data_IF_838951694206
#
_entry.id   IF_838951694206
#
_cell.length_a   1.000
_cell.length_b   1.000
_cell.length_c   1.000
_cell.angle_alpha   90.00
_cell.angle_beta   90.00
_cell.angle_gamma   90.00
#
_symmetry.space_group_name_H-M   'P 1'
#
loop_
_entity.id
_entity.type
_entity.pdbx_description
1 polymer ?
#
# COMPACT_ATOMS: atom_id res chain seq x y z
N UNK A 1 12.66 10.64 19.16
CA UNK A 1 11.36 11.17 18.38
C UNK A 1 10.80 12.04 18.97
N UNK A 2 10.41 13.37 18.37
CA UNK A 2 10.14 14.40 19.18
C UNK A 2 8.40 14.42 18.62
N UNK A 3 7.61 14.33 19.82
CA UNK A 3 5.80 14.66 19.74
C UNK A 3 5.46 16.08 19.82
N UNK A 4 5.17 16.45 18.08
CA UNK A 4 4.38 17.74 18.21
C UNK A 4 3.21 17.72 18.63
N UNK A 5 2.16 18.13 19.86
CA UNK A 5 1.05 18.51 20.14
C UNK A 5 0.65 20.10 19.04
N UNK A 6 -0.34 19.27 18.21
CA UNK A 6 -1.17 20.58 17.16
C UNK A 6 -1.75 21.24 17.53
N UNK A 7 -1.71 22.48 17.68
CA UNK A 7 -2.78 23.34 17.43
C UNK A 7 -3.50 23.19 15.93
N UNK A 8 -4.71 23.36 15.88
CA UNK A 8 -5.16 23.31 14.16
C UNK A 8 -4.96 24.34 13.42
N UNK A 9 -3.79 23.79 12.38
CA UNK A 9 -3.65 24.86 11.65
C UNK A 9 -3.78 23.84 10.61
N UNK A 10 -3.96 24.69 9.22
CA UNK A 10 -4.54 23.86 7.75
C UNK A 10 -3.40 24.07 6.86
N UNK A 11 -2.40 22.98 7.68
CA UNK A 11 -0.86 22.69 6.80
C UNK A 11 -1.31 21.66 5.51
N UNK A 12 -1.48 22.31 4.08
CA UNK A 12 -1.07 21.60 2.87
C UNK A 12 0.26 21.30 3.39
N UNK A 13 0.42 20.42 3.11
CA UNK A 13 1.74 19.16 2.70
C UNK A 13 2.73 20.03 1.81
N UNK A 14 4.05 20.36 1.86
CA UNK A 14 4.76 20.85 0.94
C UNK A 14 5.71 19.86 -0.17
N UNK A 15 4.87 20.14 -1.18
CA UNK A 15 5.13 19.16 -2.39
C UNK A 15 6.03 19.38 -3.10
N UNK A 16 7.16 19.80 -2.35
CA UNK A 16 8.57 20.12 -3.69
C UNK A 16 9.28 19.24 -4.29
N UNK A 17 9.16 18.51 -4.53
CA UNK A 17 9.83 17.52 -5.21
C UNK A 17 9.49 17.42 -6.97
N UNK A 18 11.19 17.46 -7.59
CA UNK A 18 11.22 18.12 -8.85
C UNK A 18 10.87 16.70 -9.64
N UNK A 19 9.75 16.62 -10.01
CA UNK A 19 9.51 14.63 -11.12
C UNK A 19 10.68 15.09 -12.23
N UNK A 20 11.01 13.86 -12.46
CA UNK A 20 11.80 13.72 -13.77
C UNK A 20 10.92 12.42 -14.19
N UNK A 21 9.89 12.70 -15.41
CA UNK A 21 9.86 11.68 -16.34
C UNK A 21 10.18 11.90 -17.40
N UNK A 22 10.31 10.52 -18.18
CA UNK A 22 10.64 10.81 -19.60
C UNK A 22 9.17 10.78 -20.15
N UNK A 23 8.71 11.56 -20.94
CA UNK A 23 7.53 11.41 -22.07
C UNK A 23 7.48 10.45 -22.71
N UNK A 24 6.91 9.65 -23.05
CA UNK A 24 6.96 8.83 -24.53
C UNK A 24 6.66 9.73 -25.20
N UNK A 25 8.20 9.99 -26.33
CA UNK A 25 7.76 10.32 -27.61
C UNK A 25 7.19 10.49 -28.70
N UNK A 26 5.99 11.18 -28.99
CA UNK A 26 5.63 11.65 -30.49
C UNK A 26 5.32 10.16 -31.11
N UNK A 27 5.44 9.09 -31.13
CA UNK A 27 4.91 7.91 -31.34
C UNK A 27 3.03 8.14 -32.06
N UNK A 28 2.26 8.36 -30.94
CA UNK A 28 0.82 8.65 -31.28
C UNK A 28 0.36 9.51 -32.45
N UNK A 29 1.66 10.53 -32.74
CA UNK A 29 1.63 11.78 -33.96
C UNK A 29 1.54 10.73 -35.45
N UNK A 30 1.78 9.78 -35.36
CA UNK A 30 2.35 9.42 -36.86
C UNK A 30 1.27 8.28 -37.30
N UNK A 31 0.27 7.80 -36.29
CA UNK A 31 -1.32 7.32 -36.96
C UNK A 31 -2.30 8.42 -37.23
N UNK A 32 -2.50 9.87 -37.28
CA UNK A 32 -3.23 10.67 -37.38
C UNK A 32 -3.08 11.24 -39.18
N UNK A 33 -2.22 10.95 -40.08
CA UNK A 33 -2.36 11.48 -41.11
C UNK A 33 -3.07 10.43 -42.46
N UNK A 34 -3.98 10.34 -41.78
CA UNK A 34 -4.96 10.23 -43.68
C UNK A 34 -6.27 10.73 -43.43
N UNK A 35 -6.05 11.47 -44.34
CA UNK A 35 -7.68 12.71 -44.95
C UNK A 35 -7.69 14.05 -44.48
N UNK A 36 -7.65 14.66 -45.75
CA UNK A 36 -7.42 16.26 -44.94
C UNK A 36 -9.36 16.86 -44.31
N UNK A 37 -9.70 16.13 -44.38
CA UNK A 37 -11.01 16.90 -44.19
C UNK A 37 -11.02 16.53 -42.14
N UNK A 38 -10.18 15.68 -42.02
CA UNK A 38 -10.02 15.28 -40.63
C UNK A 38 -9.23 15.48 -39.70
N UNK A 39 -8.25 16.49 -40.80
CA UNK A 39 -7.07 16.50 -39.77
C UNK A 39 -6.94 17.72 -38.56
N UNK A 40 -7.98 18.65 -38.90
CA UNK A 40 -8.54 19.33 -37.98
C UNK A 40 -8.42 18.83 -36.07
N UNK A 41 -9.87 18.07 -36.66
CA UNK A 41 -10.46 17.38 -35.37
C UNK A 41 -9.03 16.18 -34.93
N UNK A 42 -8.88 15.59 -35.86
CA UNK A 42 -7.67 14.78 -35.42
C UNK A 42 -6.36 15.25 -34.61
N UNK A 43 -5.86 16.43 -35.21
CA UNK A 43 -4.92 17.40 -34.32
C UNK A 43 -5.53 17.68 -33.13
N UNK A 44 -6.51 18.28 -32.78
CA UNK A 44 -7.34 18.86 -31.24
C UNK A 44 -7.13 17.79 -30.62
N UNK A 45 -7.92 16.16 -30.98
CA UNK A 45 -7.77 14.88 -30.16
C UNK A 45 -6.34 14.57 -30.03
N UNK A 46 -5.51 14.92 -30.67
CA UNK A 46 -3.97 14.45 -30.40
C UNK A 46 -3.77 15.63 -29.32
N UNK A 47 -3.45 16.97 -29.13
CA UNK A 47 -3.64 17.74 -28.56
C UNK A 47 -4.26 17.67 -26.74
N UNK A 48 -5.45 17.57 -27.11
CA UNK A 48 -6.21 16.79 -26.11
C UNK A 48 -5.47 15.46 -25.38
N UNK A 49 -4.90 14.56 -25.95
CA UNK A 49 -4.33 13.18 -25.61
C UNK A 49 -2.96 13.57 -24.73
N UNK A 50 -2.08 14.59 -25.68
CA UNK A 50 -0.74 15.12 -24.77
C UNK A 50 -1.12 15.80 -24.01
N UNK A 51 -1.85 16.69 -23.84
CA UNK A 51 -2.20 17.43 -22.41
C UNK A 51 -2.73 16.44 -21.64
N UNK A 52 -3.64 15.45 -21.69
CA UNK A 52 -3.99 14.65 -20.57
C UNK A 52 -3.37 13.25 -20.10
N UNK A 53 -2.33 12.52 -20.60
CA UNK A 53 -1.08 12.26 -20.84
C UNK A 53 -0.35 12.75 -19.48
N UNK A 54 0.05 14.11 -20.32
CA UNK A 54 0.72 14.56 -19.39
C UNK A 54 0.64 14.97 -17.70
N UNK A 55 -0.70 15.56 -18.17
CA UNK A 55 -1.19 15.93 -16.72
C UNK A 55 -1.31 14.45 -16.36
N UNK A 56 -1.68 13.43 -16.31
CA UNK A 56 -1.68 12.12 -15.70
C UNK A 56 -0.37 12.19 -14.87
N UNK A 57 0.69 11.96 -15.74
CA UNK A 57 2.16 11.86 -15.03
C UNK A 57 2.55 12.99 -13.86
N UNK A 58 1.78 14.09 -14.07
CA UNK A 58 2.64 15.36 -13.25
C UNK A 58 2.05 15.68 -12.61
N UNK A 59 0.51 16.08 -13.01
CA UNK A 59 -0.22 17.74 -12.00
C UNK A 59 -0.83 16.52 -10.83
N UNK A 60 -1.31 15.34 -11.06
CA UNK A 60 -2.08 14.81 -10.21
C UNK A 60 -1.91 13.97 -8.52
N UNK A 61 -2.16 14.18 -7.75
CA UNK A 61 -2.25 13.67 -6.40
C UNK A 61 -3.06 12.95 -5.85
N UNK A 62 -2.53 11.84 -4.82
CA UNK A 62 -3.16 11.24 -4.14
C UNK A 62 -4.29 11.79 -2.86
N UNK A 63 -5.35 11.77 -3.07
CA UNK A 63 -6.89 12.58 -2.31
C UNK A 63 -7.60 11.33 -1.40
N UNK A 64 -7.69 11.64 -0.37
CA UNK A 64 -8.53 11.11 0.84
C UNK A 64 -10.16 11.52 0.18
N UNK A 65 -10.66 10.46 0.11
CA UNK A 65 -11.97 10.36 -0.42
C UNK A 65 -13.39 11.02 1.18
N UNK A 66 -12.96 10.04 1.76
CA UNK A 66 -13.89 10.09 3.22
C UNK A 66 -13.40 11.52 4.08
N UNK A 67 -14.12 12.18 4.94
CA UNK A 67 -13.93 13.11 5.63
C UNK A 67 -12.90 12.31 6.96
N UNK A 68 -11.37 13.03 7.08
CA UNK A 68 -11.09 12.26 8.26
C UNK A 68 -9.80 13.55 8.72
N UNK A 69 -8.97 13.55 10.28
CA UNK A 69 -8.65 14.44 10.59
C UNK A 69 -7.03 13.36 11.21
N UNK A 70 -6.01 14.50 11.14
CA UNK A 70 -4.72 13.67 11.53
C UNK A 70 -4.78 14.24 13.29
N UNK A 71 -4.74 13.08 14.32
CA UNK A 71 -4.51 12.79 15.49
C UNK A 71 -3.51 12.28 15.72
N UNK A 72 -2.27 12.10 15.53
CA UNK A 72 -0.86 11.74 15.71
C UNK A 72 0.08 12.10 14.60
N UNK A 73 1.10 12.93 14.46
CA UNK A 73 2.46 13.47 13.80
C UNK A 73 3.30 12.92 14.07
N UNK A 74 4.05 11.66 13.35
CA UNK A 74 5.04 11.48 13.58
C UNK A 74 6.10 11.51 12.87
N UNK A 75 7.54 11.64 12.28
CA UNK A 75 8.32 11.75 11.20
C UNK A 75 8.33 10.89 10.61
N UNK A 76 7.30 9.40 10.80
CA UNK A 76 7.35 8.35 9.77
C UNK A 76 5.49 8.50 9.00
N UNK A 77 4.94 8.90 9.76
CA UNK A 77 3.73 8.73 9.13
C UNK A 77 2.47 9.79 10.09
N UNK A 78 1.64 10.11 9.66
CA UNK A 78 0.26 10.97 10.24
C UNK A 78 -0.55 9.30 10.34
N UNK A 79 -1.30 9.48 11.99
CA UNK A 79 -2.35 8.71 12.02
C UNK A 79 -3.59 9.28 11.66
N UNK A 80 -4.41 9.05 11.05
CA UNK A 80 -5.71 9.27 9.98
C UNK A 80 -7.05 8.62 10.86
N UNK A 81 -7.47 9.96 11.50
CA UNK A 81 -8.84 9.43 12.28
C UNK A 81 -9.89 9.79 11.03
N UNK A 82 -10.81 8.71 11.16
CA UNK A 82 -11.78 8.68 9.99
C UNK A 82 -13.36 8.42 10.48
N UNK A 83 -13.01 8.13 11.98
CA UNK A 83 -13.94 7.30 12.94
C UNK A 83 -15.71 8.20 12.77
N UNK A 84 -16.57 8.05 12.89
CA UNK A 84 -17.84 8.21 12.71
C UNK A 84 -18.94 8.36 14.28
N UNK A 85 -17.71 7.53 15.60
CA UNK A 85 -18.36 7.48 16.68
C UNK A 85 -17.31 6.88 17.21
N UNK A 86 -17.29 6.55 18.55
CA UNK A 86 -16.31 5.99 19.59
C UNK A 86 -16.66 4.39 20.17
N UNK A 87 -18.16 3.70 19.89
CA UNK A 87 -17.84 2.59 20.34
C UNK A 87 -17.30 1.55 19.79
N UNK A 88 -16.88 0.64 20.06
CA UNK A 88 -16.04 -0.79 19.87
C UNK A 88 -15.06 -0.27 20.35
N UNK A 89 -13.84 -1.43 19.53
CA UNK A 89 -12.40 -1.31 19.30
C UNK A 89 -12.32 -0.80 17.96
N UNK A 90 -10.86 0.30 18.10
CA UNK A 90 -10.68 0.89 17.25
C UNK A 90 -9.95 -0.15 16.19
N UNK A 91 -10.03 0.25 14.57
CA UNK A 91 -9.61 -0.76 13.58
C UNK A 91 -8.79 0.27 13.27
N UNK A 92 -7.12 -0.54 13.05
CA UNK A 92 -6.55 0.16 12.33
C UNK A 92 -5.47 -0.23 11.69
N UNK A 93 -6.14 0.33 10.19
CA UNK A 93 -5.86 -0.10 8.72
C UNK A 93 -4.32 0.60 8.67
N UNK A 94 -3.27 -0.58 8.82
CA UNK A 94 -1.60 -0.62 8.83
C UNK A 94 -1.46 -0.90 6.65
N UNK A 95 -1.57 0.61 6.65
CA UNK A 95 -1.42 0.96 4.77
C UNK A 95 0.21 0.16 4.27
N UNK A 96 -0.13 -0.34 3.12
CA UNK A 96 1.17 -0.59 2.95
C UNK A 96 2.34 0.74 2.67
N UNK A 97 3.41 0.24 3.48
CA UNK A 97 4.82 1.45 3.18
C UNK A 97 5.83 0.63 1.64
N UNK A 98 5.08 1.01 0.44
CA UNK A 98 5.45 0.28 -0.74
C UNK A 98 5.76 0.96 -2.04
N UNK A 99 6.29 2.44 -1.47
CA UNK A 99 6.32 2.92 -2.61
C UNK A 99 4.99 4.05 -2.91
N UNK A 100 4.07 3.96 -2.73
CA UNK A 100 2.65 4.03 -2.91
C UNK A 100 1.68 5.32 -1.30
N UNK A 101 0.89 6.09 -2.24
CA UNK A 101 0.22 6.44 -0.90
C UNK A 101 -0.27 5.42 -0.45
N UNK A 102 -0.54 5.65 1.07
CA UNK A 102 -1.58 5.68 1.89
C UNK A 102 -3.33 5.69 1.50
N UNK A 103 -3.31 6.30 0.73
CA UNK A 103 -4.62 6.76 -0.23
C UNK A 103 -5.19 5.26 -0.55
N UNK A 104 -4.32 4.43 -0.92
CA UNK A 104 -4.95 2.96 -1.59
C UNK A 104 -6.39 2.34 -0.81
N UNK A 105 -6.16 2.74 0.74
CA UNK A 105 -7.13 2.51 0.97
C UNK A 105 -8.87 3.17 1.42
N UNK A 106 -8.70 4.22 0.46
CA UNK A 106 -9.43 5.04 0.76
C UNK A 106 -9.66 5.39 -1.16
N UNK A 107 -9.85 5.06 -1.83
CA UNK A 107 -9.23 5.24 -3.16
C UNK A 107 -9.87 6.04 -4.34
N UNK A 108 -11.39 6.00 -4.09
CA UNK A 108 -12.50 6.74 -4.65
C UNK A 108 -13.96 6.28 -4.12
N UNK A 109 -14.63 7.71 -4.12
CA UNK A 109 -15.80 7.29 -3.90
C UNK A 109 -16.66 5.73 -4.45
N UNK A 110 -17.11 5.05 -3.25
CA UNK A 110 -17.45 3.71 -3.37
C UNK A 110 -16.60 2.61 -3.65
N UNK A 111 -15.02 3.24 -3.50
CA UNK A 111 -14.30 2.06 -3.58
C UNK A 111 -12.90 2.39 -2.46
N UNK A 112 -13.64 2.27 -1.46
CA UNK A 112 -12.96 2.86 0.11
C UNK A 112 -13.25 1.70 0.82
N UNK A 113 -11.68 1.05 1.45
CA UNK A 113 -12.05 0.24 2.65
C UNK A 113 -12.49 0.71 3.89
N UNK A 114 -11.77 1.98 4.21
CA UNK A 114 -12.46 2.58 4.88
C UNK A 114 -14.17 2.92 5.83
N UNK A 115 -14.06 3.25 4.39
CA UNK A 115 -15.60 3.20 4.28
C UNK A 115 -16.59 1.23 4.30
N UNK A 116 -15.43 0.66 3.94
CA UNK A 116 -15.99 -0.76 4.07
C UNK A 116 -16.55 -1.26 5.50
N UNK A 117 -15.08 -0.68 6.43
CA UNK A 117 -15.45 -0.72 7.95
C UNK A 117 -16.45 -0.11 8.75
N UNK A 118 -16.10 1.59 7.88
CA UNK A 118 -17.36 2.32 8.85
C UNK A 118 -19.12 2.16 8.85
N UNK A 119 -18.90 1.15 7.29
CA UNK A 119 -20.96 1.12 7.06
C UNK A 119 -21.06 -0.41 7.54
N UNK A 120 -19.71 -0.92 8.10
CA UNK A 120 -20.42 -2.80 8.38
C UNK A 120 -20.11 -2.73 10.15
N UNK A 121 -20.37 -1.50 11.30
CA UNK A 121 -20.15 -1.65 12.30
C UNK A 121 -19.11 -1.85 12.98
N UNK A 122 -18.14 -1.05 12.26
CA UNK A 122 -16.52 -0.41 13.14
C UNK A 122 -16.71 1.28 12.97
N UNK A 123 -17.44 1.82 14.02
CA UNK A 123 -17.71 3.47 13.88
C UNK A 123 -15.73 3.99 14.16
N UNK A 124 -15.10 3.39 14.91
CA UNK A 124 -13.96 4.06 14.73
C UNK A 124 -12.68 2.99 13.57
N UNK A 125 -12.69 4.06 12.71
CA UNK A 125 -11.57 3.20 11.63
C UNK A 125 -10.19 4.39 11.80
N UNK A 126 -9.10 3.80 11.31
CA UNK A 126 -7.90 4.83 11.98
C UNK A 126 -7.14 3.89 10.62
N UNK A 127 -6.00 4.83 9.99
CA UNK A 127 -5.11 4.58 9.04
C UNK A 127 -3.51 5.05 9.31
N UNK A 128 -2.58 4.53 9.16
CA UNK A 128 -1.18 4.83 9.21
C UNK A 128 -1.01 5.00 7.68
N UNK A 129 -1.06 6.46 7.97
CA UNK A 129 -0.67 7.18 6.75
C UNK A 129 1.03 7.61 6.33
N UNK A 130 1.59 6.67 5.79
CA UNK A 130 3.08 7.05 5.47
C UNK A 130 3.34 8.05 5.01
N UNK A 131 4.46 8.90 5.58
CA UNK A 131 5.56 9.74 5.10
C UNK A 131 6.24 9.22 3.94
N UNK A 132 6.59 10.10 2.61
CA UNK A 132 7.30 10.11 1.87
C UNK A 132 9.13 10.07 2.62
N UNK A 133 9.96 9.50 2.43
CA UNK A 133 11.20 9.69 3.12
C UNK A 133 11.80 10.60 2.70
N UNK A 134 12.14 11.41 3.88
CA UNK A 134 13.36 12.58 3.64
C UNK A 134 14.48 12.22 3.59
N UNK A 135 15.75 13.32 3.77
CA UNK A 135 17.18 13.47 3.61
C UNK A 135 16.97 12.60 4.79
N UNK A 136 16.75 13.03 6.20
CA UNK A 136 17.14 12.68 7.34
C UNK A 136 16.72 11.57 7.96
N UNK A 137 15.30 11.09 7.09
CA UNK A 137 15.01 9.82 7.42
C UNK A 137 15.72 8.62 7.07
N UNK A 138 16.84 8.93 5.88
CA UNK A 138 17.46 8.08 5.47
C UNK A 138 17.95 6.60 6.05
N UNK A 139 17.84 7.06 7.78
CA UNK A 139 19.00 5.79 8.11
C UNK A 139 17.49 5.36 9.34
N UNK A 140 16.34 5.85 9.03
CA UNK A 140 15.08 4.81 9.75
C UNK A 140 15.32 4.05 9.40
N UNK A 141 14.93 2.68 10.08
CA UNK A 141 14.64 1.43 10.17
C UNK A 141 13.50 0.36 10.66
N UNK A 142 13.41 -0.42 10.23
CA UNK A 142 12.72 -1.45 10.40
C UNK A 142 11.78 -1.13 12.10
N UNK A 143 12.96 -0.86 12.79
CA UNK A 143 12.24 -0.85 14.27
C UNK A 143 11.97 0.82 14.64
N UNK A 144 12.07 1.87 13.35
CA UNK A 144 11.28 2.81 13.72
C UNK A 144 10.39 3.09 13.21
N UNK A 145 9.80 2.33 12.16
CA UNK A 145 8.24 1.89 11.86
C UNK A 145 7.29 1.23 12.94
N UNK A 146 7.89 0.05 13.58
CA UNK A 146 7.45 -1.05 14.36
C UNK A 146 7.15 0.05 15.40
N UNK A 147 8.22 1.21 16.11
CA UNK A 147 7.67 1.87 16.94
C UNK A 147 6.24 2.80 17.18
N UNK A 148 6.14 3.22 15.96
CA UNK A 148 5.70 4.29 15.19
C UNK A 148 4.42 3.67 15.29
N UNK A 149 4.09 2.10 14.80
CA UNK A 149 3.01 1.89 14.97
C UNK A 149 2.17 1.35 16.45
N UNK A 150 3.43 1.16 17.18
CA UNK A 150 3.11 0.35 18.30
C UNK A 150 2.82 2.02 19.39
N UNK A 151 3.10 3.06 18.58
CA UNK A 151 2.86 4.37 18.98
C UNK A 151 1.44 5.12 19.01
N UNK A 152 0.85 4.51 17.57
CA UNK A 152 -0.35 4.45 16.91
C UNK A 152 -1.31 3.83 17.85
N UNK A 153 -1.20 2.46 18.38
CA UNK A 153 -2.09 2.10 18.83
C UNK A 153 -2.06 2.37 20.52
N UNK A 154 -0.98 3.01 21.18
CA UNK A 154 -1.00 3.45 22.24
C UNK A 154 -1.96 4.46 22.60
N UNK A 155 -1.94 5.75 21.16
CA UNK A 155 -2.73 6.93 21.07
C UNK A 155 -4.34 6.45 21.07
N UNK A 156 -4.39 5.25 20.39
CA UNK A 156 -5.86 4.30 20.63
C UNK A 156 -5.99 4.02 21.79
N UNK A 157 -5.87 3.61 22.37
CA UNK A 157 -5.96 3.05 23.95
C UNK A 157 -5.41 1.94 24.25
N UNK A 158 -3.96 1.73 23.34
CA UNK A 158 -3.12 0.28 23.92
C UNK A 158 -3.82 -0.83 22.96
N UNK A 159 -4.75 -1.22 22.70
CA UNK A 159 -5.73 -2.29 22.07
C UNK A 159 -6.32 -2.21 20.92
N UNK A 160 -6.25 -2.69 19.86
CA UNK A 160 -6.78 -2.31 18.50
C UNK A 160 -7.47 -3.78 17.80
N UNK A 161 -8.28 -3.31 16.90
CA UNK A 161 -8.38 -4.64 15.81
C UNK A 161 -7.15 -4.22 14.35
N UNK A 162 -6.34 -4.74 14.31
CA UNK A 162 -5.11 -4.76 13.32
C UNK A 162 -5.31 -5.18 12.13
N UNK A 163 -5.08 -4.52 11.07
CA UNK A 163 -5.54 -4.88 10.17
C UNK A 163 -4.05 -4.51 8.72
N UNK A 164 -3.70 -5.55 8.41
CA UNK A 164 -2.49 -5.07 7.75
C UNK A 164 -2.40 -5.56 6.37
N UNK A 165 -1.90 -4.44 5.43
CA UNK A 165 -2.09 -4.84 4.01
C UNK A 165 -1.14 -4.66 3.62
N UNK A 166 -0.33 -5.86 2.61
CA UNK A 166 0.32 -6.27 1.60
C UNK A 166 1.75 -5.96 3.06
N UNK A 167 2.80 -4.85 2.03
CA UNK A 167 3.88 -4.57 3.57
C UNK A 167 3.54 -4.28 4.62
N UNK A 168 2.48 -3.24 5.02
CA UNK A 168 1.98 -3.17 6.51
C UNK A 168 1.73 -4.71 6.76
N UNK A 169 0.89 -5.87 6.40
CA UNK A 169 0.73 -6.74 7.03
C UNK A 169 1.89 -8.08 7.52
N UNK A 170 3.07 -7.77 7.06
CA UNK A 170 4.15 -8.47 7.89
C UNK A 170 4.61 -7.58 9.07
N UNK A 171 4.50 -6.43 9.01
CA UNK A 171 4.78 -5.53 9.94
C UNK A 171 3.76 -5.78 11.29
N UNK A 172 2.32 -5.43 10.71
CA UNK A 172 1.21 -5.53 11.74
C UNK A 172 1.88 -6.90 12.40
N UNK A 173 1.72 -8.44 11.71
CA UNK A 173 2.26 -9.44 12.31
C UNK A 173 3.51 -9.46 13.22
N UNK A 174 4.81 -9.02 12.77
CA UNK A 174 5.79 -8.61 13.76
C UNK A 174 5.12 -7.96 14.78
N UNK A 175 4.58 -6.69 14.72
CA UNK A 175 4.11 -5.97 15.94
C UNK A 175 3.26 -7.31 16.73
N UNK A 176 2.35 -7.73 16.27
CA UNK A 176 1.67 -8.72 17.16
C UNK A 176 2.24 -9.68 17.45
N UNK A 177 3.12 -9.91 16.86
CA UNK A 177 4.15 -11.18 17.65
C UNK A 177 4.69 -10.70 18.84
N UNK A 178 5.23 -8.79 18.78
CA UNK A 178 5.87 -8.47 19.80
C UNK A 178 5.11 -8.10 20.90
N UNK A 179 3.88 -7.90 20.59
CA UNK A 179 3.06 -6.87 21.47
C UNK A 179 1.96 -8.08 21.80
N UNK A 180 1.26 -8.91 21.89
CA UNK A 180 0.35 -9.70 21.33
C UNK A 180 -0.77 -9.36 22.08
N UNK A 181 -0.45 -8.58 23.52
CA UNK A 181 -2.15 -8.08 24.18
C UNK A 181 -2.38 -6.94 23.71
N UNK A 182 -1.74 -5.98 22.89
CA UNK A 182 -2.55 -4.66 21.72
C UNK A 182 -2.92 -5.00 20.93
N UNK A 183 -3.31 -6.48 20.17
CA UNK A 183 -4.17 -6.70 19.32
C UNK A 183 -4.81 -7.62 19.57
N UNK A 184 -6.21 -7.40 19.43
CA UNK A 184 -7.55 -8.47 19.51
C UNK A 184 -7.71 -9.08 18.62
N UNK A 185 -7.40 -8.87 17.55
CA UNK A 185 -7.89 -9.47 15.98
C UNK A 185 -6.93 -9.03 14.95
N UNK A 186 -6.66 -9.64 14.18
CA UNK A 186 -5.71 -9.56 13.23
C UNK A 186 -6.25 -10.32 11.62
N UNK A 187 -6.17 -9.13 10.82
CA UNK A 187 -6.25 -9.68 9.37
C UNK A 187 -4.99 -9.09 8.95
N UNK A 188 -4.54 -10.13 8.12
CA UNK A 188 -3.62 -10.27 7.10
C UNK A 188 -3.85 -10.21 5.42
N UNK A 189 -4.21 -9.20 4.58
CA UNK A 189 -4.29 -9.39 3.33
C UNK A 189 -3.35 -9.17 2.47
N UNK A 190 -3.61 -9.75 1.44
CA UNK A 190 -2.04 -9.95 0.37
C UNK A 190 -0.41 -9.47 1.04
N UNK A 191 -0.89 -10.01 1.99
CA UNK A 191 0.54 -10.14 3.46
C UNK A 191 2.00 -10.87 2.61
N UNK A 192 3.07 -9.95 2.57
CA UNK A 192 4.74 -11.39 2.74
C UNK A 192 4.90 -12.17 3.60
N UNK A 193 3.95 -13.00 4.08
CA UNK A 193 4.57 -13.66 5.43
C UNK A 193 5.64 -14.67 5.32
N UNK A 194 5.31 -15.48 3.96
CA UNK A 194 6.66 -16.63 3.63
C UNK A 194 7.18 -16.01 2.58
N UNK A 195 7.82 -15.17 2.48
CA UNK A 195 8.62 -14.47 1.20
C UNK A 195 8.69 -15.83 0.25
N UNK A 196 9.43 -16.90 0.62
CA UNK A 196 9.82 -18.04 -0.08
C UNK A 196 8.50 -18.91 -0.73
N UNK A 197 7.63 -18.55 -0.16
CA UNK A 197 6.67 -19.60 -0.25
C UNK A 197 5.99 -19.29 -1.76
N UNK A 198 5.00 -19.90 -2.63
CA UNK A 198 4.84 -19.88 -4.01
C UNK A 198 5.88 -19.29 -5.28
N UNK A 199 5.01 -18.95 -6.15
CA UNK A 199 5.97 -18.41 -7.27
C UNK A 199 5.78 -16.89 -7.73
N UNK A 200 5.90 -15.86 -6.42
CA UNK A 200 5.64 -14.86 -6.83
C UNK A 200 7.26 -13.95 -7.64
N UNK A 201 6.96 -12.37 -8.14
CA UNK A 201 7.72 -11.94 -9.46
C UNK A 201 8.66 -11.16 -8.37
N UNK A 202 8.07 -10.72 -6.94
CA UNK A 202 9.58 -10.55 -6.42
C UNK A 202 10.27 -11.30 -5.82
N UNK A 203 9.53 -12.49 -5.06
CA UNK A 203 10.65 -13.61 -4.99
C UNK A 203 11.41 -13.81 -5.92
N UNK A 204 11.13 -14.21 -7.43
CA UNK A 204 12.43 -13.57 -8.33
C UNK A 204 13.59 -13.06 -8.23
N UNK A 205 13.11 -11.56 -8.37
CA UNK A 205 13.74 -10.15 -8.74
C UNK A 205 14.56 -10.28 -7.45
N UNK A 206 14.30 -10.57 -6.09
CA UNK A 206 15.17 -11.04 -4.55
C UNK A 206 16.13 -12.07 -5.06
N UNK A 207 16.15 -13.08 -5.78
CA UNK A 207 16.53 -14.69 -5.91
C UNK A 207 17.56 -13.98 -6.94
N UNK A 208 17.39 -12.98 -8.07
CA UNK A 208 18.40 -12.78 -9.16
C UNK A 208 19.29 -11.64 -8.76
N UNK A 209 18.84 -10.31 -7.99
CA UNK A 209 19.61 -9.62 -7.71
C UNK A 209 20.60 -9.43 -6.38
N UNK A 210 21.54 -9.34 -6.47
CA UNK A 210 22.35 -9.05 -5.33
C UNK A 210 22.27 -7.91 -4.62
N UNK A 211 22.88 -8.14 -2.99
CA UNK A 211 22.39 -6.64 -2.18
C UNK A 211 22.83 -5.69 -2.29
N UNK A 212 24.46 -5.52 -3.23
CA UNK A 212 25.18 -4.46 -4.09
C UNK A 212 24.27 -3.86 -4.90
N UNK A 213 23.59 -4.75 -5.65
CA UNK A 213 22.43 -4.09 -6.70
C UNK A 213 21.46 -2.91 -5.98
N UNK A 214 20.78 -3.17 -4.84
CA UNK A 214 19.99 -2.68 -4.12
C UNK A 214 20.69 -1.27 -3.17
N UNK A 215 22.13 -1.63 -2.76
CA UNK A 215 22.56 -0.61 -1.97
C UNK A 215 23.28 0.53 -3.23
N UNK A 216 23.25 0.00 -4.45
CA UNK A 216 23.50 1.19 -5.55
C UNK A 216 22.13 1.57 -5.75
N UNK A 217 20.91 1.44 -5.72
CA UNK A 217 19.64 2.38 -6.07
C UNK A 217 19.84 2.99 -4.52
N UNK A 218 19.92 2.87 -3.59
CA UNK A 218 20.39 3.62 -2.06
C UNK A 218 20.62 4.61 -2.29
N UNK A 219 22.42 4.69 -3.10
CA UNK A 219 23.18 5.15 -3.07
C UNK A 219 22.96 6.05 -3.95
N UNK A 220 22.14 6.25 -5.34
CA UNK A 220 21.64 6.93 -6.28
C UNK A 220 20.80 7.65 -5.33
N UNK A 221 20.24 7.17 -4.74
CA UNK A 221 19.16 8.22 -4.39
C UNK A 221 19.25 9.34 -2.65
N UNK A 222 21.07 9.08 -2.52
CA UNK A 222 21.31 9.93 -1.51
C UNK A 222 21.11 8.90 -0.38
N UNK A 223 21.02 7.98 -0.11
CA UNK A 223 20.44 6.99 1.22
C UNK A 223 19.02 6.98 1.29
N UNK A 224 18.53 7.05 0.22
CA UNK A 224 16.91 6.61 0.17
C UNK A 224 16.57 5.85 -1.04
N UNK A 225 15.65 4.77 -1.06
CA UNK A 225 14.84 3.90 -2.73
C UNK A 225 14.19 5.43 -2.74
N UNK A 226 14.56 6.26 -4.03
CA UNK A 226 13.86 6.95 -4.75
C UNK A 226 12.34 6.34 -4.96
N UNK A 227 11.00 6.94 -4.97
CA UNK A 227 10.00 6.00 -5.30
C UNK A 227 10.07 6.32 -6.46
N UNK A 228 10.60 6.95 -7.68
CA UNK A 228 10.40 6.31 -9.01
C UNK A 228 11.17 5.76 -9.35
N UNK A 229 12.58 4.35 -8.62
CA UNK A 229 13.03 3.45 -8.68
C UNK A 229 11.79 2.35 -8.42
N UNK A 230 11.22 2.70 -7.69
CA UNK A 230 10.48 1.76 -7.01
C UNK A 230 9.32 1.65 -8.26
N UNK A 231 8.57 2.83 -8.30
CA UNK A 231 7.72 2.86 -9.64
C UNK A 231 7.82 2.53 -11.20
N UNK A 232 9.47 2.80 -11.52
CA UNK A 232 9.71 1.71 -12.66
C UNK A 232 9.89 0.35 -12.56
N UNK A 233 10.40 -0.14 -11.42
CA UNK A 233 10.34 -1.79 -11.23
C UNK A 233 9.29 -2.07 -11.04
N UNK A 234 7.78 -1.63 -10.53
CA UNK A 234 6.24 -1.77 -11.09
C UNK A 234 6.26 -1.53 -12.56
N UNK A 235 6.03 -0.68 -13.12
CA UNK A 235 6.02 -0.87 -14.40
C UNK A 235 6.58 -1.80 -15.15
N UNK A 236 8.06 -1.98 -14.86
CA UNK A 236 8.84 -2.91 -15.88
C UNK A 236 8.27 -4.55 -15.54
N UNK A 237 7.23 -4.92 -14.28
CA UNK A 237 6.63 -6.12 -14.92
C UNK A 237 5.55 -6.36 -15.69
N UNK A 238 4.98 -5.14 -15.97
CA UNK A 238 3.75 -5.43 -17.10
C UNK A 238 4.06 -4.38 -17.83
N UNK A 239 5.84 -4.68 -18.57
CA UNK A 239 5.81 -3.08 -19.41
C UNK A 239 4.70 -2.77 -20.47
N UNK A 240 3.73 -3.98 -21.11
CA UNK A 240 2.96 -3.68 -22.48
C UNK A 240 2.20 -3.04 -21.70
N UNK A 241 1.61 -3.44 -20.67
CA UNK A 241 0.38 -2.81 -20.17
C UNK A 241 0.85 -1.43 -19.71
N UNK A 242 1.50 -0.93 -19.44
CA UNK A 242 1.89 0.27 -18.83
C UNK A 242 2.73 1.13 -19.66
N UNK A 243 3.47 0.78 -20.37
CA UNK A 243 4.19 1.84 -21.26
C UNK A 243 3.10 2.12 -22.84
N UNK A 244 2.69 0.96 -23.45
CA UNK A 244 1.71 0.56 -24.41
C UNK A 244 0.51 1.17 -24.67
N UNK A 245 0.05 -0.24 -23.57
CA UNK A 245 -1.45 -0.29 -23.89
C UNK A 245 -2.48 0.82 -23.00
N UNK A 246 -1.79 1.03 -22.02
CA UNK A 246 -2.86 2.07 -21.05
C UNK A 246 -2.88 3.86 -21.75
N UNK A 247 -1.79 3.72 -22.76
CA UNK A 247 -1.66 4.94 -23.97
C UNK A 247 -2.64 4.79 -25.04
N UNK A 248 -2.51 3.94 -25.53
CA UNK A 248 -3.43 3.42 -26.51
C UNK A 248 -5.03 3.52 -26.27
N UNK A 249 -5.14 3.08 -24.92
CA UNK A 249 -6.41 2.48 -24.26
C UNK A 249 -6.98 4.35 -24.20
N UNK A 250 -6.19 5.33 -23.68
CA UNK A 250 -6.38 6.34 -23.20
C UNK A 250 -6.71 7.17 -24.58
N UNK A 251 -6.16 7.20 -25.40
CA UNK A 251 -6.13 7.67 -27.21
C UNK A 251 -7.15 7.27 -27.53
N UNK A 252 -7.64 6.22 -27.21
CA UNK A 252 -9.04 5.27 -28.01
C UNK A 252 -10.78 5.92 -27.14
N UNK A 253 -10.18 6.26 -25.77
CA UNK A 253 -11.61 6.74 -25.53
C UNK A 253 -11.04 8.07 -24.61
N UNK A 254 -10.37 9.00 -25.23
CA UNK A 254 -10.25 10.05 -25.06
C UNK A 254 -11.88 10.81 -24.90
N UNK A 255 -12.60 10.91 -25.70
CA UNK A 255 -13.97 11.27 -25.56
C UNK A 255 -14.83 10.34 -24.83
N UNK A 256 -14.57 9.73 -23.95
CA UNK A 256 -15.46 9.32 -22.87
C UNK A 256 -14.59 9.30 -21.73
N UNK A 257 -15.70 10.81 -21.39
CA UNK A 257 -15.34 10.85 -19.99
C UNK A 257 -15.20 10.14 -18.67
N UNK A 258 -16.06 9.00 -18.68
CA UNK A 258 -16.00 8.22 -17.80
C UNK A 258 -14.43 7.34 -17.24
N UNK A 259 -13.84 6.93 -18.67
CA UNK A 259 -13.04 6.25 -18.83
C UNK A 259 -11.67 7.13 -18.54
N UNK A 260 -11.82 8.44 -18.95
CA UNK A 260 -11.01 9.07 -18.92
C UNK A 260 -10.52 9.52 -17.16
N UNK A 261 -11.51 9.83 -16.66
CA UNK A 261 -12.12 10.11 -15.16
C UNK A 261 -11.03 8.83 -13.93
N UNK A 262 -11.62 7.46 -14.62
CA UNK A 262 -11.53 6.42 -14.10
C UNK A 262 -9.69 6.34 -14.17
N UNK A 263 -9.33 6.74 -15.11
CA UNK A 263 -8.09 6.69 -15.74
C UNK A 263 -7.07 8.24 -14.86
N UNK A 264 -7.10 9.07 -14.69
CA UNK A 264 -7.24 9.74 -13.68
C UNK A 264 -7.40 9.53 -12.12
N UNK A 265 -8.14 8.75 -11.94
CA UNK A 265 -8.49 8.40 -10.22
C UNK A 265 -7.37 7.56 -10.41
N UNK A 266 -6.86 6.21 -10.76
CA UNK A 266 -5.79 5.34 -10.66
C UNK A 266 -4.10 6.24 -11.09
N UNK A 267 -4.52 7.26 -11.60
CA UNK A 267 -3.24 7.77 -12.20
C UNK A 267 -2.66 8.43 -10.73
N UNK A 268 -3.54 9.17 -9.97
CA UNK A 268 -3.61 9.94 -8.67
C UNK A 268 -2.70 9.59 -7.77
N UNK A 269 -2.71 8.13 -7.79
CA UNK A 269 -2.07 7.33 -7.13
C UNK A 269 -1.32 6.55 -7.00
N UNK A 270 -0.91 6.33 -8.44
CA UNK A 270 -0.20 4.95 -8.84
C UNK A 270 0.89 6.13 -9.68
N UNK A 271 0.49 7.02 -10.05
CA UNK A 271 2.08 7.61 -10.57
C UNK A 271 2.05 8.56 -9.04
N UNK A 272 1.81 8.84 -8.54
CA UNK A 272 2.63 9.45 -7.35
C UNK A 272 3.38 8.67 -6.46
N UNK A 273 4.62 8.13 -6.55
CA UNK A 273 5.46 7.61 -5.70
C UNK A 273 5.98 8.49 -4.34
N UNK A 274 5.85 7.31 -3.45
CA UNK A 274 6.73 7.73 -2.13
C UNK A 274 8.45 7.23 -2.03
N UNK A 275 9.10 7.89 -1.55
CA UNK A 275 10.59 7.61 -1.08
C UNK A 275 10.48 6.44 -0.24
N UNK A 276 11.70 6.10 0.26
CA UNK A 276 11.92 5.09 1.45
C UNK A 276 12.85 5.34 1.85
N UNK A 277 13.12 5.20 3.36
CA UNK A 277 14.09 5.24 3.99
C UNK A 277 15.05 4.26 3.29
N UNK A 278 16.77 4.34 3.27
CA UNK A 278 17.03 3.52 2.35
C UNK A 278 17.90 1.95 3.12
N UNK A 279 18.14 2.32 4.73
CA UNK A 279 18.30 1.62 5.51
C UNK A 279 16.91 0.27 5.87
N UNK A 280 15.64 1.03 6.02
CA UNK A 280 14.37 0.36 5.92
C UNK A 280 14.13 -0.69 5.29
N UNK A 281 14.27 0.33 3.66
CA UNK A 281 14.10 -1.14 2.46
C UNK A 281 15.87 -1.98 2.54
N UNK A 282 16.69 -1.54 2.62
CA UNK A 282 17.80 -2.39 2.86
C UNK A 282 17.33 -3.56 3.65
N UNK A 283 16.83 -3.10 4.99
CA UNK A 283 16.44 -4.12 6.08
C UNK A 283 15.27 -5.12 5.22
N UNK A 284 14.60 -4.40 4.50
CA UNK A 284 12.83 -5.41 4.51
C UNK A 284 13.75 -6.09 3.16
N UNK A 285 14.48 -6.25 2.39
CA UNK A 285 15.12 -6.84 1.30
C UNK A 285 16.11 -7.85 2.21
N UNK A 286 17.10 -7.52 2.73
CA UNK A 286 17.99 -8.93 3.43
C UNK A 286 17.04 -9.56 3.54
N UNK A 287 16.65 -9.08 5.52
CA UNK A 287 15.77 -9.88 6.32
C UNK A 287 14.35 -10.79 5.73
N UNK A 288 13.87 -10.27 5.00
CA UNK A 288 12.24 -10.42 4.55
C UNK A 288 12.61 -11.52 3.59
N UNK A 289 13.17 -10.55 2.29
CA UNK A 289 12.60 -11.65 1.18
C UNK A 289 13.85 -12.24 0.84
N UNK A 290 15.26 -12.30 1.14
CA UNK A 290 16.41 -12.92 1.24
C UNK A 290 16.35 -13.76 2.17
N UNK A 291 16.27 -13.72 3.00
CA UNK A 291 16.84 -14.61 4.59
C UNK A 291 15.64 -15.32 5.30
N UNK A 292 14.22 -14.52 4.87
CA UNK A 292 13.06 -15.10 5.48
C UNK A 292 13.00 -15.37 6.88
N UNK A 293 13.41 -14.01 7.82
CA UNK A 293 13.95 -14.33 8.97
C UNK A 293 12.52 -14.47 10.10
N UNK A 294 11.63 -13.70 9.46
CA UNK A 294 10.50 -14.00 10.22
C UNK A 294 9.80 -14.88 10.38
N UNK A 295 9.84 -16.16 9.37
CA UNK A 295 9.16 -17.34 9.41
C UNK A 295 10.06 -18.08 10.07
N UNK A 296 11.80 -17.90 9.66
CA UNK A 296 12.77 -19.13 10.79
C UNK A 296 12.76 -18.39 12.15
N UNK A 297 11.76 -17.58 12.89
CA UNK A 297 11.79 -17.37 13.77
C UNK A 297 12.93 -16.27 14.35
N UNK A 298 13.99 -15.57 13.50
CA UNK A 298 14.92 -15.20 13.45
C UNK A 298 15.00 -13.37 13.58
N UNK A 299 13.45 -13.42 13.49
CA UNK A 299 13.23 -11.80 12.77
C UNK A 299 13.84 -10.77 14.15
N UNK A 300 14.20 -10.13 14.46
CA UNK A 300 14.53 -8.97 15.63
C UNK A 300 13.76 -7.75 15.43
N UNK A 301 12.45 -7.57 16.14
CA UNK A 301 11.70 -6.32 16.78
C UNK A 301 11.52 -6.00 17.45
N UNK A 302 11.96 -4.46 17.53
CA UNK A 302 12.40 -4.03 18.46
C UNK A 302 13.41 -4.02 19.81
N UNK A 303 14.52 -4.61 19.69
CA UNK A 303 15.48 -5.57 20.18
C UNK A 303 14.97 -6.73 20.76
N UNK A 304 13.96 -7.47 20.58
CA UNK A 304 13.33 -8.66 20.88
C UNK A 304 13.73 -9.62 19.33
N UNK A 305 13.93 -10.72 19.65
CA UNK A 305 13.81 -12.03 18.64
C UNK A 305 12.52 -12.21 18.82
N UNK A 306 11.74 -12.38 17.45
CA UNK A 306 9.84 -12.80 18.11
C UNK A 306 10.23 -14.00 17.24
N UNK A 307 8.69 -14.36 17.32
CA UNK A 307 8.13 -15.63 17.31
C UNK A 307 6.45 -15.59 17.30
N UNK A 308 6.51 -15.52 15.76
CA UNK A 308 4.69 -15.34 15.18
C UNK A 308 3.89 -16.52 15.55
N UNK A 309 4.20 -17.73 16.64
CA UNK A 309 3.63 -18.68 17.19
C UNK A 309 2.91 -17.89 19.00
N UNK A 310 3.51 -16.58 18.98
CA UNK A 310 2.81 -15.42 20.15
C UNK A 310 1.49 -14.81 19.66
N UNK A 311 1.54 -14.34 17.97
CA UNK A 311 -0.09 -14.43 18.00
C UNK A 311 -0.48 -15.30 18.04
N UNK A 312 -1.86 -15.59 19.02
CA UNK A 312 -3.44 -16.29 19.43
C UNK A 312 -4.34 -15.73 19.10
N UNK A 313 -4.37 -14.53 19.09
CA UNK A 313 -5.98 -13.79 18.73
C UNK A 313 -6.30 -14.41 17.43
N UNK A 314 -7.65 -14.12 17.12
CA UNK A 314 -8.56 -14.21 15.61
C UNK A 314 -7.50 -13.96 14.77
N UNK A 315 -7.76 -14.65 13.65
CA UNK A 315 -6.77 -14.50 12.41
C UNK A 315 -7.62 -14.30 11.22
N UNK A 316 -7.63 -13.67 10.26
CA UNK A 316 -8.47 -13.38 8.94
C UNK A 316 -7.22 -13.43 7.71
N UNK A 317 -7.02 -14.35 6.84
CA UNK A 317 -5.93 -14.27 5.56
C UNK A 317 -6.74 -13.86 4.51
N UNK A 318 -6.56 -13.46 3.96
CA UNK A 318 -7.01 -12.60 2.42
C UNK A 318 -6.50 -12.78 1.24
N UNK A 319 -6.07 -13.52 0.21
CA UNK A 319 -5.51 -13.41 -0.69
C UNK A 319 -6.30 -13.63 -1.95
N UNK A 320 -5.39 -12.86 -2.86
CA UNK A 320 -5.35 -12.90 -4.32
C UNK A 320 -5.34 -13.84 -5.05
N UNK A 321 -6.23 -14.62 -6.02
CA UNK A 321 -6.18 -16.09 -7.02
C UNK A 321 -4.82 -15.77 -7.82
N UNK A 322 -4.93 -14.43 -8.08
CA UNK A 322 -4.13 -14.04 -9.30
C UNK A 322 -2.77 -13.30 -8.90
N UNK A 323 -2.68 -13.04 -7.74
CA UNK A 323 -1.65 -12.41 -6.83
C UNK A 323 -0.31 -12.53 -7.41
N UNK A 324 0.41 -12.08 -8.44
CA UNK A 324 1.90 -12.56 -8.50
C UNK A 324 2.97 -11.60 -7.90
N UNK A 325 2.50 -10.47 -7.48
CA UNK A 325 3.56 -10.07 -5.93
C UNK A 325 3.37 -10.44 -4.52
N UNK A 326 2.10 -10.57 -4.32
CA UNK A 326 2.70 -11.68 -2.81
C UNK A 326 1.25 -12.84 -2.95
N UNK A 327 1.82 -14.23 -3.77
CA UNK A 327 1.35 -15.00 -3.96
C UNK A 327 0.43 -15.51 -2.91
N UNK A 328 -0.97 -16.39 -3.47
CA UNK A 328 -1.77 -17.09 -1.99
C UNK A 328 -0.33 -17.69 -1.21
N UNK A 329 0.09 -18.48 -1.08
CA UNK A 329 1.12 -19.50 -0.29
C UNK A 329 1.59 -18.55 0.37
N UNK A 330 2.17 -17.41 0.20
CA UNK A 330 2.88 -16.42 1.20
C UNK A 330 2.00 -15.52 2.29
N UNK A 331 1.08 -15.59 2.23
CA UNK A 331 -0.29 -15.06 2.86
C UNK A 331 -0.47 -16.55 3.85
N UNK A 332 -1.26 -17.08 3.15
CA UNK A 332 -1.88 -18.85 4.00
C UNK A 332 -0.78 -19.36 4.72
N UNK A 333 0.59 -19.58 4.47
CA UNK A 333 1.79 -19.71 5.35
C UNK A 333 1.29 -19.19 6.93
N UNK A 334 0.82 -18.14 7.01
CA UNK A 334 0.40 -17.97 8.49
C UNK A 334 -0.36 -18.67 9.31
N UNK A 335 -1.05 -19.74 8.38
CA UNK A 335 -2.09 -20.71 9.25
C UNK A 335 -1.20 -21.86 10.15
N UNK A 336 0.23 -21.76 9.62
CA UNK A 336 0.68 -22.94 10.70
C UNK A 336 2.44 -22.30 11.31
N UNK A 337 1.86 -20.61 11.20
CA UNK A 337 3.02 -20.15 11.91
C UNK A 337 3.10 -19.42 12.58
N UNK A 338 1.63 -18.89 13.09
CA UNK A 338 1.12 -18.67 14.55
C UNK A 338 0.47 -19.26 15.01
N UNK A 339 0.14 -18.85 16.57
CA UNK A 339 -0.30 -20.06 17.50
C UNK A 339 -1.47 -19.46 17.85
N UNK A 340 -2.65 -19.03 17.06
CA UNK A 340 -4.01 -18.69 16.57
C UNK A 340 -4.45 -20.75 16.38
N UNK A 341 -5.13 -20.74 17.30
CA UNK A 341 -6.20 -21.98 17.28
C UNK A 341 -6.92 -22.34 15.94
N UNK A 342 -6.94 -23.61 15.13
CA UNK A 342 -7.36 -23.73 13.61
C UNK A 342 -9.22 -22.98 14.00
N UNK A 343 -9.85 -23.09 14.96
CA UNK A 343 -11.43 -22.35 14.89
C UNK A 343 -11.38 -21.35 14.61
N UNK A 344 -9.95 -20.43 14.97
CA UNK A 344 -9.97 -19.09 15.12
C UNK A 344 -9.10 -18.37 14.23
N UNK A 345 -8.74 -18.86 12.97
CA UNK A 345 -8.14 -18.80 11.73
C UNK A 345 -9.25 -18.96 10.66
N UNK A 346 -9.78 -17.41 9.81
CA UNK A 346 -10.46 -17.62 8.68
C UNK A 346 -9.58 -16.95 7.53
N UNK A 347 -9.89 -17.76 6.33
CA UNK A 347 -9.24 -17.42 5.10
C UNK A 347 -10.06 -17.64 4.08
N UNK A 348 -9.40 -16.71 3.56
CA UNK A 348 -10.32 -16.76 1.70
C UNK A 348 -9.32 -16.60 0.36
N UNK A 349 -9.56 -17.19 -0.31
CA UNK A 349 -9.16 -16.49 -1.92
C UNK A 349 -9.74 -16.28 -2.57
N UNK A 350 -9.63 -14.93 -3.14
CA UNK A 350 -10.57 -14.66 -4.06
C UNK A 350 -10.07 -14.33 -5.34
N UNK A 351 -11.21 -14.04 -6.27
CA UNK A 351 -10.40 -13.27 -7.99
C UNK A 351 -9.44 -12.40 -7.94
N UNK A 352 -8.84 -12.02 -8.74
CA UNK A 352 -8.04 -11.19 -9.02
C UNK A 352 -6.77 -11.07 -8.68
N UNK A 353 -5.49 -9.93 -8.47
CA UNK A 353 -4.46 -9.52 -8.36
C UNK A 353 -4.74 -8.78 -7.18
N UNK A 354 -3.22 -8.38 -6.93
CA UNK A 354 -2.48 -7.57 -5.84
C UNK A 354 -3.51 -6.16 -5.78
N UNK A 355 -3.53 -5.17 -5.89
CA UNK A 355 -4.41 -4.25 -5.89
C UNK A 355 -6.07 -4.54 -5.62
N UNK A 356 -6.15 -5.15 -6.19
CA UNK A 356 -7.70 -5.38 -6.50
C UNK A 356 -8.26 -5.83 -4.90
N UNK A 357 -7.05 -6.38 -4.09
CA UNK A 357 -7.50 -6.81 -2.66
C UNK A 357 -8.03 -5.31 -1.93
N UNK A 358 -7.33 -4.46 -2.04
CA UNK A 358 -7.81 -3.15 -1.58
C UNK A 358 -8.67 -2.36 -1.97
N UNK A 359 -8.64 -2.03 -3.54
CA UNK A 359 -9.43 -0.82 -3.86
C UNK A 359 -10.92 -1.43 -5.10
N UNK A 360 -10.62 -2.80 -5.48
CA UNK A 360 -11.21 -3.80 -6.08
C UNK A 360 -12.53 -3.77 -5.79
N UNK A 361 -13.52 -2.78 -6.69
CA UNK A 361 -15.39 -2.64 -6.49
C UNK A 361 -15.63 -4.16 -5.89
N UNK A 362 -15.71 -5.20 -6.72
CA UNK A 362 -16.09 -6.45 -5.82
C UNK A 362 -15.67 -6.83 -4.50
N UNK A 363 -14.42 -6.80 -4.02
CA UNK A 363 -13.66 -6.71 -3.15
C UNK A 363 -14.13 -5.84 -2.09
N UNK A 364 -14.41 -4.75 -2.03
CA UNK A 364 -15.10 -3.31 -1.25
C UNK A 364 -16.52 -3.78 -0.93
N UNK A 365 -17.14 -4.21 -1.92
CA UNK A 365 -18.87 -4.34 -1.61
C UNK A 365 -19.03 -5.49 -0.77
N UNK A 366 -18.05 -6.69 -1.16
CA UNK A 366 -18.95 -8.27 -0.72
C UNK A 366 -17.91 -8.99 0.14
N UNK A 367 -16.38 -8.86 -0.20
CA UNK A 367 -15.25 -8.93 1.02
C UNK A 367 -15.15 -8.95 2.10
N UNK A 368 -14.60 -6.99 1.87
CA UNK A 368 -14.47 -6.49 3.03
C UNK A 368 -15.83 -6.22 4.30
N UNK A 369 -16.95 -6.00 3.82
CA UNK A 369 -18.24 -5.75 4.81
C UNK A 369 -18.20 -7.63 5.37
N UNK A 370 -17.69 -8.91 4.68
CA UNK A 370 -17.84 -10.18 5.27
C UNK A 370 -16.78 -10.23 6.30
N UNK A 371 -15.85 -9.66 6.09
CA UNK A 371 -14.55 -9.22 7.04
C UNK A 371 -14.79 -8.58 8.57
N UNK A 372 -15.41 -7.06 8.49
CA UNK A 372 -16.01 -6.77 9.36
C UNK A 372 -16.88 -7.30 10.21
N UNK A 373 -17.67 -8.10 9.38
CA UNK A 373 -18.74 -8.60 10.46
C UNK A 373 -17.83 -10.14 11.02
N UNK A 374 -17.38 -10.46 10.52
CA UNK A 374 -16.02 -12.07 11.06
C UNK A 374 -15.68 -11.22 12.51
N UNK A 375 -14.82 -9.98 12.46
CA UNK A 375 -14.20 -9.17 13.42
C UNK A 375 -15.33 -8.94 14.61
N UNK A 376 -16.19 -8.32 14.11
CA UNK A 376 -17.64 -7.96 15.30
C UNK A 376 -17.83 -9.11 15.96
N UNK A 377 -17.70 -10.63 15.60
CA UNK A 377 -18.34 -11.96 16.11
C UNK A 377 -17.14 -12.53 17.16
N UNK A 378 -15.88 -11.73 16.96
CA UNK A 378 -14.75 -12.59 17.56
C UNK A 378 -14.22 -11.19 18.51
N UNK A 379 -14.45 -10.37 18.35
CA UNK A 379 -14.09 -9.39 19.69
C UNK A 379 -14.97 -8.70 20.50
N UNK A 380 -16.58 -9.09 20.70
CA UNK A 380 -17.48 -9.00 21.13
C UNK A 380 -17.50 -10.19 22.86
#
# INVERSE_FOLDING_TARGET
MRINHLSPSSHKPDYTHRRYSCIPALWPVCLGFEAEENARQNWEHTLNFIGEAYRINHELSPVWTTQNQITLDLDTMYLRDFSTGSQNLPVLLDAPYAGHSATIVDFAPGQSLVKAFLDNGHPQVFVTDWKSATEEMKDFTIDTYLEALNLAIDELGGEVVLVGLCQGGWLSAALAARFPKKVKALVLAGAPIDTQAGNGVIKKLTRDLSMSNYKALVKRGNGRLLGQFMLQAWKGMHPDQQYIEKYIDLFLHLDDPHYVKQTETFARWYEYPLDLPGAFYLQVVQQLFKENLLVRGEFMALGKKINLKAITVPTYLLAGKSDDITPPEQVLAATHLIGTPPSHIAQKIVPGGHIGLFMGHKNIHEVWPEIAKWLSGMTD
#
